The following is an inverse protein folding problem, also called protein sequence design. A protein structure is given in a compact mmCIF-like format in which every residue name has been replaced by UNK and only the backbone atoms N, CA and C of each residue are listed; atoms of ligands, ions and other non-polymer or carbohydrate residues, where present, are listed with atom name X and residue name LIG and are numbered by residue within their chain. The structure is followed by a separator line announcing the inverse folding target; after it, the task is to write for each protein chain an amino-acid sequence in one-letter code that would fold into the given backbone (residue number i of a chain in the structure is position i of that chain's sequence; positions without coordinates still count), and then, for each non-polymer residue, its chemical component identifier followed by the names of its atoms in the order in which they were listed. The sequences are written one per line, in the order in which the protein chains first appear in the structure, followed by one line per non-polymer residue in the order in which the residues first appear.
data_IF_988146614372
#
_entry.id   IF_988146614372
#
_cell.length_a   1.000
_cell.length_b   1.000
_cell.length_c   1.000
_cell.angle_alpha   90.00
_cell.angle_beta   90.00
_cell.angle_gamma   90.00
#
_symmetry.space_group_name_H-M   'P 1'
#
loop_
_entity.id
_entity.type
_entity.pdbx_description
1 polymer ?
#
# COMPACT_ATOMS: atom_id res chain seq x y z
N UNK A 1 7.39 25.80 -6.09
CA UNK A 1 6.64 25.21 -5.17
C UNK A 1 5.46 25.92 -4.14
N UNK A 2 5.83 26.60 -2.95
CA UNK A 2 5.19 27.37 -1.98
C UNK A 2 4.47 28.85 -2.54
N UNK A 3 4.68 29.05 -3.59
CA UNK A 3 4.49 30.04 -4.64
C UNK A 3 3.50 29.72 -5.37
N UNK A 4 3.60 28.65 -6.69
CA UNK A 4 2.99 28.10 -7.21
C UNK A 4 1.36 27.14 -6.38
N UNK A 5 1.64 26.93 -5.08
CA UNK A 5 0.54 26.24 -4.28
C UNK A 5 -0.37 27.21 -3.90
N UNK A 6 -0.15 28.77 -4.02
CA UNK A 6 -0.80 29.52 -3.66
C UNK A 6 -1.62 30.30 -5.07
N UNK A 7 -0.94 30.46 -5.96
CA UNK A 7 -1.55 30.27 -7.14
C UNK A 7 -2.57 29.12 -8.02
N UNK A 8 -2.07 28.02 -7.65
CA UNK A 8 -2.82 27.45 -7.78
C UNK A 8 -4.73 27.78 -7.05
N UNK A 9 -4.40 27.71 -5.86
CA UNK A 9 -5.53 27.95 -4.63
C UNK A 9 -6.17 29.39 -5.25
N UNK A 10 -5.90 30.24 -5.82
CA UNK A 10 -6.24 31.43 -6.34
C UNK A 10 -7.39 30.90 -7.87
N UNK A 11 -6.63 29.84 -8.36
CA UNK A 11 -7.76 29.24 -9.50
C UNK A 11 -8.76 28.94 -9.29
N UNK A 12 -8.93 28.28 -8.24
CA UNK A 12 -10.30 27.66 -8.02
C UNK A 12 -11.16 27.64 -6.59
N UNK A 13 -12.38 28.65 -7.12
CA UNK A 13 -13.09 28.96 -5.68
C UNK A 13 -13.15 27.91 -4.57
N UNK A 14 -12.98 26.87 -5.07
CA UNK A 14 -13.51 25.60 -4.22
C UNK A 14 -12.37 24.85 -3.28
N UNK A 15 -11.23 25.45 -3.42
CA UNK A 15 -10.01 24.51 -2.86
C UNK A 15 -8.99 25.38 -2.55
N UNK A 16 -8.50 25.31 -1.13
CA UNK A 16 -7.57 26.22 -0.89
C UNK A 16 -6.16 26.03 -0.91
N UNK A 17 -5.12 26.34 -0.20
CA UNK A 17 -4.12 25.41 0.38
C UNK A 17 -3.93 24.95 1.50
N UNK A 18 -5.01 24.76 2.29
CA UNK A 18 -4.92 23.76 3.42
C UNK A 18 -5.87 22.59 3.50
N UNK A 19 -6.46 22.98 1.97
CA UNK A 19 -7.21 21.25 1.66
C UNK A 19 -5.77 20.59 0.86
N UNK A 20 -4.95 21.43 0.50
CA UNK A 20 -3.60 20.66 -0.38
C UNK A 20 -2.68 19.40 0.90
N UNK A 21 -2.69 20.78 1.38
CA UNK A 21 -2.03 20.18 2.86
C UNK A 21 -2.33 19.06 3.45
N UNK A 22 -3.77 19.40 3.97
CA UNK A 22 -4.30 18.28 4.48
C UNK A 22 -4.06 16.63 3.21
N UNK A 23 -4.34 17.03 2.38
CA UNK A 23 -3.99 15.48 1.46
C UNK A 23 -3.22 15.30 1.27
N UNK A 24 -1.87 16.05 1.30
CA UNK A 24 -0.49 15.57 1.09
C UNK A 24 -0.42 14.99 2.71
N UNK A 25 -0.52 15.32 3.65
CA UNK A 25 -0.56 15.01 4.94
C UNK A 25 -1.07 13.68 4.82
N UNK A 26 -2.16 13.23 4.63
CA UNK A 26 -3.22 12.37 4.90
C UNK A 26 -2.47 10.57 3.44
N UNK A 27 -2.06 11.68 2.52
CA UNK A 27 -1.63 10.36 1.43
C UNK A 27 0.06 10.22 2.20
N UNK A 28 0.97 11.22 3.08
CA UNK A 28 2.14 10.54 3.52
C UNK A 28 1.56 9.42 4.72
N UNK A 29 0.84 9.44 5.30
CA UNK A 29 0.34 8.73 6.90
C UNK A 29 -0.07 7.52 5.92
N UNK A 30 -1.17 7.33 4.85
CA UNK A 30 -1.62 6.20 4.65
C UNK A 30 -0.73 5.71 3.58
N UNK A 31 0.40 6.03 2.89
CA UNK A 31 1.01 5.54 1.43
C UNK A 31 -0.17 5.46 0.14
N UNK A 32 -0.84 5.04 0.16
CA UNK A 32 -2.19 4.79 -0.70
C UNK A 32 -3.23 5.62 -0.30
N UNK A 33 -4.29 5.99 -1.38
CA UNK A 33 -5.74 6.59 -1.26
C UNK A 33 -6.45 6.34 -2.81
N UNK A 34 -7.62 5.78 -2.15
CA UNK A 34 -8.32 5.28 -3.37
C UNK A 34 -9.82 6.46 -3.75
N UNK A 35 -10.00 6.31 -4.63
CA UNK A 35 -11.01 6.62 -4.96
C UNK A 35 -12.44 6.21 -4.62
N UNK A 36 -12.76 4.74 -4.68
CA UNK A 36 -13.96 3.75 -3.84
C UNK A 36 -14.12 4.06 -2.61
N UNK A 37 -12.89 4.41 -2.03
CA UNK A 37 -13.03 4.82 -0.18
C UNK A 37 -13.44 5.66 0.11
N UNK A 38 -15.24 5.77 0.78
CA UNK A 38 -15.09 7.17 0.91
C UNK A 38 -14.22 8.13 2.60
N UNK A 39 -13.24 7.16 2.81
CA UNK A 39 -12.63 7.92 3.58
C UNK A 39 -11.39 8.60 3.12
N UNK A 40 -11.41 8.31 1.94
CA UNK A 40 -9.62 8.44 1.06
C UNK A 40 -10.69 9.44 -0.34
N UNK A 41 -11.58 9.28 -1.19
CA UNK A 41 -11.86 9.86 -2.05
C UNK A 41 -11.53 11.51 -2.04
N UNK A 42 -11.66 12.18 -1.24
CA UNK A 42 -12.00 13.42 -1.56
C UNK A 42 -10.65 13.77 -1.28
N UNK A 43 -9.55 13.43 -0.55
CA UNK A 43 -8.31 13.42 -0.61
C UNK A 43 -7.45 12.82 -1.51
N UNK A 44 -7.87 11.70 -2.39
CA UNK A 44 -7.41 11.14 -3.85
C UNK A 44 -8.11 12.41 -5.07
N UNK A 45 -9.20 12.80 -4.76
CA UNK A 45 -9.81 13.64 -5.89
C UNK A 45 -9.12 15.36 -5.73
N UNK A 46 -9.09 15.23 -4.69
CA UNK A 46 -7.72 17.09 -4.27
C UNK A 46 -6.18 16.73 -4.83
N UNK A 47 -5.84 15.62 -4.69
CA UNK A 47 -4.11 15.85 -5.23
C UNK A 47 -4.28 15.44 -6.98
N UNK A 48 -5.90 14.45 -7.44
CA UNK A 48 -5.57 14.05 -8.88
C UNK A 48 -6.00 15.14 -9.43
N UNK A 49 -6.70 16.57 -8.93
CA UNK A 49 -6.72 17.49 -9.43
C UNK A 49 -5.76 18.19 -10.79
N UNK A 50 -4.39 18.14 -9.23
CA UNK A 50 -3.45 19.31 -9.64
C UNK A 50 -2.03 18.19 -9.61
N UNK A 51 -2.19 17.23 -10.17
CA UNK A 51 -1.52 15.54 -10.26
C UNK A 51 0.08 16.42 -10.76
N UNK A 52 0.30 17.11 -11.52
CA UNK A 52 1.47 17.83 -12.32
C UNK A 52 2.13 18.60 -11.50
N UNK A 53 1.67 18.88 -10.08
CA UNK A 53 2.06 19.87 -9.31
C UNK A 53 2.62 18.80 -7.89
N UNK A 54 1.62 18.13 -7.74
CA UNK A 54 1.89 17.19 -6.76
C UNK A 54 3.82 15.78 -7.06
N UNK A 55 3.40 15.75 -8.70
CA UNK A 55 4.37 14.71 -8.75
C UNK A 55 5.23 15.87 -8.59
N UNK A 56 6.06 16.51 -9.31
CA UNK A 56 6.95 17.64 -9.21
C UNK A 56 7.37 17.92 -7.40
N UNK A 57 6.69 17.99 -6.83
CA UNK A 57 6.31 18.29 -5.33
C UNK A 57 7.24 17.15 -4.80
N UNK A 58 6.76 16.24 -4.65
CA UNK A 58 7.16 14.68 -3.97
C UNK A 58 8.32 14.26 -4.76
N UNK A 59 8.77 14.47 -6.27
CA UNK A 59 9.74 14.24 -6.53
C UNK A 59 11.20 15.19 -5.70
N UNK A 60 10.61 16.01 -5.87
CA UNK A 60 11.70 17.18 -5.11
C UNK A 60 11.98 16.62 -3.48
N UNK A 61 10.71 15.98 -3.23
CA UNK A 61 11.06 15.14 -1.66
C UNK A 61 12.00 13.95 -1.43
N UNK A 62 12.72 13.38 -2.91
CA UNK A 62 12.74 12.12 -2.75
C UNK A 62 11.49 10.48 -2.93
N UNK A 63 10.20 11.59 -3.08
CA UNK A 63 9.27 10.30 -3.22
C UNK A 63 8.75 10.52 -4.69
N UNK A 64 8.07 9.05 -5.41
CA UNK A 64 7.51 8.59 -6.47
C UNK A 64 5.73 9.19 -6.37
N UNK A 65 5.56 9.97 -6.75
CA UNK A 65 3.63 9.68 -6.50
C UNK A 65 3.10 8.86 -7.88
N UNK A 66 2.72 8.00 -7.68
CA UNK A 66 2.05 6.88 -8.67
C UNK A 66 0.65 7.15 -8.76
N UNK A 67 0.18 7.14 -10.21
CA UNK A 67 -1.14 6.91 -10.31
C UNK A 67 -1.40 5.84 -11.50
N UNK A 68 -2.54 5.18 -10.80
CA UNK A 68 -3.09 3.65 -10.74
C UNK A 68 -4.56 4.21 -11.32
N UNK A 69 -5.08 4.56 -12.61
CA UNK A 69 -6.73 5.00 -12.54
C UNK A 69 -7.09 4.09 -12.89
N UNK A 70 -6.95 2.81 -13.62
CA UNK A 70 -8.28 1.66 -13.63
C UNK A 70 -8.19 1.08 -12.18
N UNK A 71 -7.25 1.07 -11.24
CA UNK A 71 -7.85 0.72 -9.49
C UNK A 71 -7.93 2.34 -8.79
N UNK A 72 -8.53 3.56 -9.24
CA UNK A 72 -8.63 4.39 -8.62
C UNK A 72 -7.67 5.01 -7.75
N UNK A 73 -6.42 4.57 -7.88
CA UNK A 73 -5.40 4.36 -6.90
C UNK A 73 -4.26 5.58 -7.02
N UNK A 74 -3.78 6.25 -5.97
CA UNK A 74 -3.09 7.42 -5.94
C UNK A 74 -1.68 6.32 -4.64
N UNK A 75 -0.37 6.47 -4.80
CA UNK A 75 0.36 6.13 -4.05
C UNK A 75 1.65 6.93 -4.23
N UNK A 76 2.41 6.59 -2.57
CA UNK A 76 3.83 7.16 -2.29
C UNK A 76 4.71 6.38 -2.29
N UNK A 77 5.52 6.32 -3.28
CA UNK A 77 6.95 5.45 -3.01
C UNK A 77 8.18 5.66 -2.84
N UNK A 78 8.77 5.49 -1.87
CA UNK A 78 10.16 6.00 -2.02
C UNK A 78 10.39 6.10 -3.53
N UNK A 79 11.48 7.17 -3.34
CA UNK A 79 12.76 6.53 -4.80
C UNK A 79 14.00 5.52 -4.14
N UNK A 80 14.67 5.39 -5.55
CA UNK A 80 15.08 3.84 -5.15
C UNK A 80 16.45 4.18 -4.36
N UNK A 81 16.87 5.05 -4.12
CA UNK A 81 17.96 5.62 -2.96
C UNK A 81 17.61 4.79 -1.68
N UNK A 82 16.58 5.16 -0.90
CA UNK A 82 15.80 5.38 0.24
C UNK A 82 14.42 4.45 0.23
N UNK A 83 15.14 3.46 1.71
CA UNK A 83 14.19 2.32 2.24
C UNK A 83 13.10 3.18 3.44
N UNK A 84 12.22 3.60 3.29
CA UNK A 84 11.82 4.36 4.81
C UNK A 84 10.93 3.39 5.48
N UNK A 85 10.63 2.29 4.99
CA UNK A 85 9.65 1.49 6.02
C UNK A 85 10.22 0.39 6.32
N UNK A 86 10.91 0.25 7.42
CA UNK A 86 11.75 -1.30 8.21
C UNK A 86 10.73 -2.08 8.81
N UNK A 87 9.97 -2.98 8.00
CA UNK A 87 9.50 -3.79 8.45
C UNK A 87 9.72 -4.59 8.71
N UNK A 88 9.69 -5.36 10.26
CA UNK A 88 9.93 -6.39 11.31
C UNK A 88 10.32 -7.28 9.88
N UNK A 89 10.89 -8.71 10.42
CA UNK A 89 10.99 -9.84 9.69
C UNK A 89 9.58 -10.86 9.48
N UNK A 90 8.56 -10.52 10.13
CA UNK A 90 7.20 -11.16 10.25
C UNK A 90 5.99 -10.18 9.20
N UNK A 91 6.59 -8.89 9.74
CA UNK A 91 5.62 -8.28 9.01
C UNK A 91 6.20 -8.38 7.87
N UNK A 92 7.26 -8.18 7.04
CA UNK A 92 7.81 -8.51 5.59
C UNK A 92 7.72 -9.82 5.26
N UNK A 93 7.03 -11.06 6.03
CA UNK A 93 7.32 -12.47 5.62
C UNK A 93 5.41 -12.61 5.31
N UNK A 94 4.29 -11.78 6.16
CA UNK A 94 3.32 -11.56 5.90
C UNK A 94 2.76 -10.96 4.42
N UNK A 95 3.99 -9.80 4.38
CA UNK A 95 3.54 -9.02 3.42
C UNK A 95 4.03 -9.55 2.41
N UNK A 96 5.07 -10.65 2.03
CA UNK A 96 4.65 -11.35 0.72
C UNK A 96 3.98 -12.56 0.65
N UNK A 97 3.53 -13.20 1.96
CA UNK A 97 2.20 -13.80 1.89
C UNK A 97 0.55 -13.33 1.08
N UNK A 98 0.99 -11.91 1.41
CA UNK A 98 -0.23 -11.19 0.88
C UNK A 98 -0.33 -11.42 -0.66
N UNK A 99 1.51 -10.68 -0.82
CA UNK A 99 1.52 -10.33 -2.38
C UNK A 99 0.98 -11.90 -3.07
N UNK A 100 1.43 -12.80 -2.46
CA UNK A 100 1.65 -14.24 -3.09
C UNK A 100 0.69 -14.83 -3.40
N UNK A 101 -0.66 -14.17 -2.21
CA UNK A 101 -2.37 -14.77 -2.20
C UNK A 101 -3.12 -14.05 -3.40
N UNK A 102 -2.45 -12.80 -3.46
CA UNK A 102 -3.04 -11.92 -4.86
C UNK A 102 -2.75 -12.20 -5.97
N UNK A 103 -1.60 -12.82 -6.28
CA UNK A 103 -1.39 -13.07 -7.89
C UNK A 103 -2.33 -14.44 -8.00
N UNK A 104 -2.00 -15.42 -6.86
CA UNK A 104 -3.29 -16.69 -6.89
C UNK A 104 -4.64 -16.17 -7.27
N UNK A 105 -4.94 -15.54 -6.77
CA UNK A 105 -6.28 -14.79 -7.01
C UNK A 105 -6.23 -13.99 -8.52
N UNK A 106 -5.55 -13.65 -8.83
CA UNK A 106 -5.54 -13.22 -10.25
C UNK A 106 -5.17 -14.21 -11.34
N UNK A 107 -5.01 -15.15 -11.23
CA UNK A 107 -4.54 -16.07 -12.32
C UNK A 107 -5.49 -16.97 -12.06
N UNK A 108 -6.35 -17.02 -10.87
CA UNK A 108 -7.59 -17.76 -10.90
C UNK A 108 -8.70 -17.26 -11.19
N UNK A 109 -8.88 -16.00 -11.40
CA UNK A 109 -10.18 -14.89 -12.00
C UNK A 109 -10.66 -14.68 -11.00
N UNK A 110 -10.41 -14.78 -9.65
CA UNK A 110 -10.87 -14.59 -8.12
C UNK A 110 -10.58 -13.28 -7.82
N UNK A 111 -10.42 -12.62 -8.55
CA UNK A 111 -10.58 -10.87 -8.51
C UNK A 111 -11.41 -10.20 -9.16
N UNK A 112 -12.11 -8.83 -8.18
CA UNK A 112 -12.95 -7.92 -8.73
C UNK A 112 -12.52 -6.74 -8.13
N UNK A 113 -13.05 -6.12 -9.38
CA UNK A 113 -12.50 -4.49 -9.57
C UNK A 113 -11.28 -4.58 -9.17
N UNK A 114 -10.20 -5.75 -9.25
CA UNK A 114 -8.61 -5.81 -8.59
C UNK A 114 -8.77 -5.93 -7.53
N UNK A 115 -10.07 -6.08 -7.04
CA UNK A 115 -9.95 -6.46 -5.62
C UNK A 115 -9.98 -8.34 -5.26
N UNK A 116 -8.74 -8.82 -3.82
CA UNK A 116 -8.80 -10.11 -3.60
C UNK A 116 -9.37 -10.32 -2.31
N UNK A 117 -10.41 -11.06 -2.35
CA UNK A 117 -11.07 -11.61 -1.09
C UNK A 117 -10.82 -12.66 -0.53
N UNK A 118 -9.89 -12.68 0.87
CA UNK A 118 -9.47 -13.75 1.40
C UNK A 118 -9.98 -13.76 2.91
N UNK A 119 -8.91 -14.61 3.73
CA UNK A 119 -9.52 -15.14 4.95
C UNK A 119 -7.97 -14.78 5.80
N UNK A 120 -7.86 -14.36 7.16
CA UNK A 120 -7.31 -14.36 7.89
C UNK A 120 -6.43 -15.54 8.14
N UNK A 121 -6.60 -16.20 8.40
CA UNK A 121 -6.95 -18.01 8.16
C UNK A 121 -6.01 -18.35 6.59
N UNK A 122 -6.47 -18.44 5.94
CA UNK A 122 -5.49 -18.31 4.76
C UNK A 122 -4.63 -17.49 4.54
N UNK A 123 -3.81 -16.65 5.14
CA UNK A 123 -2.92 -15.77 5.16
C UNK A 123 -2.22 -16.42 6.58
N UNK A 124 -2.70 -17.14 7.48
CA UNK A 124 -1.83 -17.70 8.15
C UNK A 124 -1.61 -19.05 7.86
N UNK A 125 -2.02 -20.04 7.28
CA UNK A 125 -1.55 -21.36 7.11
C UNK A 125 -0.41 -21.27 5.76
N UNK A 126 -0.70 -19.95 5.10
CA UNK A 126 0.31 -19.36 4.00
C UNK A 126 1.69 -19.13 4.70
N UNK A 127 1.40 -18.36 5.49
CA UNK A 127 2.80 -17.96 6.43
C UNK A 127 3.55 -19.39 7.40
N UNK A 128 2.50 -20.12 8.29
CA UNK A 128 3.02 -21.36 8.44
C UNK A 128 3.49 -22.39 7.36
N UNK A 129 2.43 -22.47 6.56
CA UNK A 129 2.92 -23.53 4.91
C UNK A 129 4.57 -23.31 4.99
N UNK A 130 4.81 -22.06 4.37
CA UNK A 130 5.83 -21.58 3.37
C UNK A 130 7.19 -21.53 4.38
N UNK A 131 6.83 -21.21 5.48
CA UNK A 131 8.09 -20.73 6.58
C UNK A 131 8.43 -21.53 7.63
N UNK A 132 7.64 -23.18 7.98
CA UNK A 132 7.35 -23.81 9.17
C UNK A 132 7.91 -22.78 10.31
N UNK A 133 7.08 -21.52 10.32
CA UNK A 133 7.27 -21.00 11.91
C UNK A 133 5.89 -21.02 12.54
N UNK A 134 6.05 -20.83 13.72
CA UNK A 134 4.88 -20.81 14.08
C UNK A 134 4.37 -19.35 14.16
N UNK A 135 2.99 -19.53 14.48
CA UNK A 135 1.86 -18.69 13.73
C UNK A 135 1.88 -17.22 14.93
N UNK A 136 2.28 -15.97 14.43
CA UNK A 136 1.73 -14.85 15.45
C UNK A 136 0.83 -15.06 16.72
N UNK A 137 1.03 -14.56 17.17
CA UNK A 137 -0.45 -13.94 17.96
C UNK A 137 -1.61 -13.84 17.59
N UNK A 138 -2.76 -13.84 18.01
CA UNK A 138 -4.30 -12.90 17.54
C UNK A 138 -3.98 -11.58 17.70
N UNK A 139 -3.29 -10.97 18.78
CA UNK A 139 -2.89 -9.71 19.41
C UNK A 139 -1.93 -9.20 18.15
N UNK A 140 -0.85 -9.99 17.71
CA UNK A 140 0.40 -9.23 17.06
C UNK A 140 -0.34 -9.11 15.60
N UNK A 141 -0.59 -10.40 15.40
CA UNK A 141 -1.27 -10.02 14.04
C UNK A 141 -2.47 -9.38 13.21
N UNK A 142 -2.98 -8.80 14.33
CA UNK A 142 -4.24 -8.18 14.47
C UNK A 142 -3.77 -6.26 14.29
N UNK A 143 -2.66 -6.46 14.63
CA UNK A 143 -1.93 -5.16 14.31
C UNK A 143 -1.10 -4.63 13.37
N UNK A 144 -0.14 -6.00 12.99
CA UNK A 144 0.42 -6.41 11.54
C UNK A 144 -0.84 -5.94 10.79
N UNK A 145 -2.29 -6.42 10.20
CA UNK A 145 -3.38 -6.11 9.35
C UNK A 145 -3.49 -5.04 9.76
N UNK A 146 -3.88 -3.92 11.12
CA UNK A 146 -3.96 -2.53 11.58
C UNK A 146 -3.12 -1.55 10.67
N UNK A 147 -1.55 -2.07 10.45
CA UNK A 147 -0.48 -1.33 10.07
C UNK A 147 -0.69 -1.72 8.47
N UNK A 148 -0.56 -2.57 8.01
CA UNK A 148 -1.25 -2.30 6.24
C UNK A 148 -2.49 -2.28 6.14
N UNK A 149 -3.68 -2.09 6.60
CA UNK A 149 -4.77 -1.25 6.33
C UNK A 149 -4.62 0.34 6.31
N UNK A 150 -3.99 0.43 7.43
CA UNK A 150 -3.53 2.36 7.78
C UNK A 150 -2.87 2.21 6.16
N UNK A 151 -1.71 1.63 6.11
CA UNK A 151 -0.89 1.98 4.51
C UNK A 151 -1.70 1.71 3.28
N UNK A 152 -2.96 1.29 3.22
CA UNK A 152 -3.83 0.77 2.23
C UNK A 152 -3.61 -0.50 1.15
N UNK A 153 -2.95 -1.30 1.77
CA UNK A 153 -2.66 -2.51 1.45
C UNK A 153 -3.69 -3.39 1.56
N UNK A 154 -4.75 -3.34 2.44
CA UNK A 154 -5.51 -4.59 2.19
C UNK A 154 -7.05 -3.31 2.89
N UNK A 155 -7.97 -4.14 3.31
CA UNK A 155 -8.82 -4.07 3.72
C UNK A 155 -9.40 -5.28 4.73
N UNK A 156 -9.85 -4.77 6.70
CA UNK A 156 -10.45 -5.86 6.99
C UNK A 156 -11.40 -5.74 7.17
N UNK A 157 -12.10 -6.63 7.15
CA UNK A 157 -13.77 -6.82 6.72
C UNK A 157 -14.37 -7.38 8.02
N UNK A 158 -15.36 -8.63 8.28
CA UNK A 158 -16.13 -8.75 9.29
C UNK A 158 -14.80 -9.89 9.99
N UNK A 159 -15.43 -9.57 11.09
CA UNK A 159 -14.28 -10.32 12.36
C UNK A 159 -15.12 -11.44 12.85
N UNK A 160 -14.94 -12.35 13.02
CA UNK A 160 -15.28 -13.54 13.71
C UNK A 160 -14.68 -14.45 14.67
N UNK A 161 -15.09 -15.35 15.25
CA UNK A 161 -14.38 -16.14 16.78
C UNK A 161 -13.22 -16.51 16.30
N UNK A 162 -12.82 -16.90 14.98
CA UNK A 162 -12.22 -17.65 14.30
C UNK A 162 -11.10 -16.83 12.69
N UNK A 163 -11.65 -16.12 12.35
CA UNK A 163 -11.23 -15.58 11.09
C UNK A 163 -11.73 -13.71 11.00
N UNK A 164 -11.05 -13.28 10.20
CA UNK A 164 -11.25 -12.06 10.09
C UNK A 164 -11.10 -12.16 8.30
N UNK A 165 -12.22 -11.52 7.54
CA UNK A 165 -12.34 -11.59 6.37
C UNK A 165 -11.17 -10.12 5.81
N UNK A 166 -10.29 -10.62 5.11
CA UNK A 166 -9.58 -9.89 4.46
C UNK A 166 -9.58 -9.29 3.13
N UNK A 167 -9.34 -7.76 2.30
CA UNK A 167 -9.48 -7.47 1.09
C UNK A 167 -8.23 -6.83 1.11
N UNK A 168 -7.40 -8.07 -0.36
CA UNK A 168 -5.94 -7.41 -0.87
C UNK A 168 -6.70 -6.29 -1.92
N UNK A 169 -5.46 -5.53 -2.09
CA UNK A 169 -5.46 -4.02 -2.62
C UNK A 169 -4.53 -4.64 -4.07
N UNK A 170 -4.76 -3.68 -5.12
CA UNK A 170 -3.39 -4.07 -6.27
C UNK A 170 -2.38 -3.63 -5.72
N UNK A 171 -2.74 -1.89 -4.55
CA UNK A 171 -1.15 -1.72 -4.54
C UNK A 171 0.08 -2.51 -3.24
N UNK A 172 -0.69 -3.98 -3.45
CA UNK A 172 0.54 -5.19 -2.61
C UNK A 172 1.63 -5.13 -3.74
N UNK A 173 1.14 -5.20 -5.06
CA UNK A 173 2.12 -5.39 -5.97
C UNK A 173 2.93 -3.95 -6.62
N UNK A 174 2.87 -2.60 -6.13
CA UNK A 174 3.56 -2.27 -5.58
C UNK A 174 4.64 -1.34 -4.77
N UNK A 175 4.13 -2.02 -3.65
CA UNK A 175 4.99 -2.12 -2.59
C UNK A 175 6.24 -3.72 -2.35
N UNK A 176 5.52 -4.51 -3.11
CA UNK A 176 6.60 -5.33 -3.63
C UNK A 176 6.92 -5.53 -5.06
N UNK A 177 7.30 -5.07 -5.74
CA UNK A 177 7.95 -4.88 -6.92
C UNK A 177 9.00 -5.98 -7.29
N UNK A 178 9.01 -6.33 -8.65
CA UNK A 178 9.30 -7.86 -9.39
C UNK A 178 10.98 -7.17 -9.16
N UNK A 179 12.13 -6.32 -9.02
CA UNK A 179 12.75 -5.59 -8.59
C UNK A 179 13.64 -5.98 -6.94
N UNK A 180 12.33 -6.11 -6.40
CA UNK A 180 12.62 -6.37 -4.88
C UNK A 180 12.59 -7.44 -4.93
N UNK A 181 11.59 -8.38 -5.16
CA UNK A 181 11.75 -9.97 -5.05
C UNK A 181 13.10 -10.37 -5.97
N UNK A 182 13.67 -9.94 -7.05
CA UNK A 182 15.12 -10.43 -7.45
C UNK A 182 16.43 -10.21 -6.81
N UNK A 183 15.99 -8.68 -5.91
CA UNK A 183 16.98 -8.65 -4.94
C UNK A 183 17.05 -9.58 -3.79
N UNK A 184 15.79 -9.90 -3.30
CA UNK A 184 16.08 -11.10 -1.99
C UNK A 184 16.24 -12.16 -3.24
N UNK A 185 16.03 -12.44 -4.12
CA UNK A 185 16.78 -13.60 -4.55
C UNK A 185 18.37 -13.50 -4.95
N UNK A 186 18.74 -12.54 -5.45
CA UNK A 186 20.12 -12.12 -5.31
C UNK A 186 20.58 -11.80 -3.85
N UNK A 187 20.47 -12.12 -3.23
CA UNK A 187 20.84 -12.22 -1.60
C UNK A 187 21.18 -13.50 -0.81
N UNK A 188 19.85 -14.42 -1.53
CA UNK A 188 20.13 -15.53 -0.71
C UNK A 188 20.90 -16.16 -1.82
N UNK A 189 21.07 -16.19 -2.65
CA UNK A 189 22.50 -16.41 -3.86
C UNK A 189 23.44 -16.31 -3.14
N UNK A 190 24.18 -15.34 -2.61
CA UNK A 190 25.11 -14.61 -2.33
C UNK A 190 25.41 -15.70 -0.78
N UNK A 191 24.50 -15.51 -0.14
CA UNK A 191 24.50 -16.40 1.09
C UNK A 191 24.68 -17.91 0.92
N UNK A 192 24.39 -18.15 -0.03
CA UNK A 192 24.40 -19.64 -0.68
C UNK A 192 26.28 -19.80 -0.58
N UNK A 193 26.86 -19.27 -1.23
CA UNK A 193 28.02 -19.29 -1.91
C UNK A 193 29.28 -18.54 -0.06
N UNK A 194 28.83 -18.61 0.91
CA UNK A 194 29.59 -18.63 1.85
C UNK A 194 29.41 -19.73 2.91
#
# INVERSE_FOLDING_TARGET
MLKELKHISERYENYTAADYKKATAILLERQFLYGDKKRDREYYLTILRELDYFIDLFDALGWRLVNEPDFQCLGLLPDEEQSYLNLKLEETILLLCLRLLYEEAIKNFKVEQGLALESSESLLNRYETLTGRTRPTLSHFKDILTLFSRHGILDKGEETDKTIKITIRPAIRLVTPAAYLKRLEEFLENETTK
#
